data_IF_094944123412
#
_entry.id   IF_094944123412
#
_cell.length_a   1.000
_cell.length_b   1.000
_cell.length_c   1.000
_cell.angle_alpha   90.00
_cell.angle_beta   90.00
_cell.angle_gamma   90.00
#
_symmetry.space_group_name_H-M   'P 1'
#
loop_
_entity.id
_entity.type
_entity.pdbx_description
1 polymer ?
#
# COMPACT_ATOMS: atom_id res chain seq x y z
N UNK A 1 -0.23 -2.61 21.83
CA UNK A 1 1.08 -2.65 22.18
C UNK A 1 1.22 -3.74 23.87
N UNK A 2 2.43 -3.85 23.17
CA UNK A 2 3.04 -4.85 24.63
C UNK A 2 4.02 -4.12 24.99
N UNK A 3 3.48 -3.96 26.85
CA UNK A 3 4.07 -3.42 27.64
C UNK A 3 5.06 -3.98 28.63
N UNK A 4 5.28 -3.47 29.54
CA UNK A 4 5.78 -4.15 30.70
C UNK A 4 4.77 -4.55 32.31
N UNK A 5 3.47 -3.52 31.34
CA UNK A 5 2.40 -4.16 32.50
C UNK A 5 1.36 -5.05 31.28
N UNK A 6 1.71 -5.81 30.55
CA UNK A 6 1.04 -6.37 29.72
C UNK A 6 0.71 -5.76 28.38
N UNK A 7 -0.54 -6.25 27.77
CA UNK A 7 -1.09 -5.89 26.57
C UNK A 7 -1.71 -4.55 26.82
N UNK A 8 -1.74 -3.63 25.82
CA UNK A 8 -2.35 -2.41 25.95
C UNK A 8 -3.18 -2.43 24.32
N UNK A 9 -4.14 -2.17 24.51
CA UNK A 9 -5.24 -1.71 23.26
C UNK A 9 -4.77 0.04 22.73
N UNK A 10 -4.74 0.05 21.84
CA UNK A 10 -4.10 1.50 21.12
C UNK A 10 -5.31 1.65 19.91
N UNK A 11 -6.52 0.94 19.21
CA UNK A 11 -7.35 1.33 18.81
C UNK A 11 -8.05 0.10 18.03
N UNK A 12 -9.03 0.06 17.66
CA UNK A 12 -9.77 -0.73 17.18
C UNK A 12 -9.94 -0.56 15.15
N UNK A 13 -9.24 -1.14 14.57
CA UNK A 13 -9.26 -1.26 13.06
C UNK A 13 -10.52 -2.14 12.54
N UNK A 14 -11.43 -1.42 12.10
CA UNK A 14 -12.78 -2.55 12.23
C UNK A 14 -13.46 -2.31 10.64
N UNK A 15 -12.62 -1.73 9.90
CA UNK A 15 -12.49 -1.76 8.47
C UNK A 15 -11.53 -2.45 7.97
N UNK A 16 -10.72 -2.41 6.35
CA UNK A 16 -9.86 -2.84 5.72
C UNK A 16 -9.17 -1.17 6.46
N UNK A 17 -7.79 -2.39 6.79
CA UNK A 17 -6.70 -1.55 6.54
C UNK A 17 -5.88 -0.43 6.02
N UNK A 18 -5.37 0.35 5.69
CA UNK A 18 -4.81 1.28 4.68
C UNK A 18 -3.12 1.34 5.57
N UNK A 19 -2.17 0.92 5.03
CA UNK A 19 -2.03 0.44 3.87
C UNK A 19 -2.09 -1.03 3.37
N UNK A 20 -2.14 -1.62 4.33
CA UNK A 20 -2.74 -3.50 4.90
C UNK A 20 -3.39 -3.87 3.73
N UNK A 21 -4.46 -3.73 3.25
CA UNK A 21 -5.56 -4.03 2.37
C UNK A 21 -4.72 -4.33 0.99
N UNK A 22 -4.14 -3.34 0.71
CA UNK A 22 -3.02 -3.16 -0.68
C UNK A 22 -2.50 -4.15 -0.99
N UNK A 23 -1.99 -4.92 0.37
CA UNK A 23 -0.49 -6.13 0.46
C UNK A 23 -1.43 -7.10 0.38
N UNK A 24 -2.36 -6.94 1.37
CA UNK A 24 -3.16 -8.76 1.57
C UNK A 24 -3.89 -8.86 0.57
N UNK A 25 -4.97 -8.29 0.15
CA UNK A 25 -5.84 -9.10 -1.05
C UNK A 25 -4.88 -9.01 -2.30
N UNK A 26 -4.44 -8.87 -2.65
CA UNK A 26 -3.39 -9.46 -4.24
C UNK A 26 -2.99 -11.04 -3.94
N UNK A 27 -2.95 -10.81 -2.84
CA UNK A 27 -2.52 -12.57 -2.30
C UNK A 27 -4.09 -13.38 -2.04
N UNK A 28 -5.26 -12.90 -2.21
CA UNK A 28 -6.36 -14.09 -2.50
C UNK A 28 -6.42 -14.73 -3.82
N UNK A 29 -6.90 -15.72 -3.97
CA UNK A 29 -6.71 -16.62 -4.59
C UNK A 29 -8.65 -16.61 -5.43
N UNK A 30 -9.15 -17.01 -3.94
CA UNK A 30 -10.62 -16.81 -4.22
C UNK A 30 -11.32 -15.81 -4.72
N UNK A 31 -12.67 -16.06 -5.12
CA UNK A 31 -13.45 -15.13 -5.53
C UNK A 31 -14.32 -13.88 -4.10
N UNK A 32 -13.12 -13.13 -4.06
CA UNK A 32 -13.65 -11.98 -2.92
C UNK A 32 -14.75 -11.54 -3.01
N UNK A 33 -15.83 -11.24 -3.84
CA UNK A 33 -17.43 -10.78 -3.77
C UNK A 33 -18.32 -12.07 -3.66
N UNK A 34 -17.84 -13.44 -3.72
CA UNK A 34 -18.44 -14.47 -3.83
C UNK A 34 -18.13 -15.10 -2.12
N UNK A 35 -17.17 -15.00 -1.39
CA UNK A 35 -16.35 -14.74 0.22
C UNK A 35 -17.42 -14.15 0.63
N UNK A 36 -17.80 -12.86 0.61
CA UNK A 36 -18.22 -11.98 0.98
C UNK A 36 -20.16 -12.24 1.17
N UNK A 37 -20.56 -12.72 0.09
CA UNK A 37 -22.07 -13.22 -0.30
C UNK A 37 -21.94 -14.75 0.46
N UNK A 38 -21.72 -15.37 0.63
CA UNK A 38 -21.22 -16.36 2.00
C UNK A 38 -21.28 -15.82 3.48
N UNK A 39 -20.43 -14.90 3.68
CA UNK A 39 -20.32 -14.38 5.19
C UNK A 39 -21.78 -14.10 5.37
N UNK A 40 -22.56 -13.15 4.42
CA UNK A 40 -23.67 -12.57 4.65
C UNK A 40 -25.17 -13.80 4.73
N UNK A 41 -25.04 -14.77 3.51
CA UNK A 41 -25.64 -15.40 3.50
C UNK A 41 -25.53 -17.10 4.59
N UNK A 42 -24.62 -16.29 5.71
CA UNK A 42 -24.37 -17.41 6.78
C UNK A 42 -23.87 -18.66 6.50
N UNK A 43 -23.26 -18.79 5.54
CA UNK A 43 -22.26 -19.66 4.87
C UNK A 43 -21.05 -19.69 5.29
N UNK A 44 -20.21 -21.14 5.34
CA UNK A 44 -18.94 -21.02 5.56
C UNK A 44 -18.00 -20.46 4.28
N UNK A 45 -17.15 -19.19 4.16
CA UNK A 45 -16.76 -18.75 2.75
C UNK A 45 -15.16 -19.74 2.54
N UNK A 46 -15.29 -20.19 1.27
CA UNK A 46 -13.73 -20.76 0.65
C UNK A 46 -12.80 -20.13 0.76
N UNK A 47 -11.95 -19.24 1.87
CA UNK A 47 -11.19 -18.15 1.48
C UNK A 47 -9.49 -18.92 0.94
N UNK A 48 -8.91 -18.84 0.06
CA UNK A 48 -7.98 -19.35 -0.16
C UNK A 48 -6.93 -18.42 -0.76
N UNK A 49 -5.74 -18.91 -0.57
CA UNK A 49 -4.72 -17.40 -0.27
C UNK A 49 -3.27 -18.49 -1.35
N UNK A 50 -2.50 -17.74 -2.08
CA UNK A 50 -1.52 -18.04 -2.37
C UNK A 50 -0.02 -18.31 -1.81
N UNK A 51 0.09 -19.09 -1.60
CA UNK A 51 1.26 -19.17 -0.73
C UNK A 51 2.99 -18.82 -1.52
N UNK A 52 2.52 -18.48 -2.70
CA UNK A 52 4.25 -18.44 -3.29
C UNK A 52 4.52 -17.09 -2.88
N UNK A 53 5.74 -16.78 -2.55
CA UNK A 53 6.10 -15.28 -3.10
C UNK A 53 6.16 -14.44 -1.89
N UNK A 54 6.53 -13.17 -2.05
CA UNK A 54 5.83 -11.91 -1.02
C UNK A 54 5.48 -11.03 -1.37
N UNK A 55 4.62 -10.35 -0.92
CA UNK A 55 3.92 -8.80 -0.85
C UNK A 55 4.38 -7.82 -0.34
N UNK A 56 5.07 -7.06 -1.17
CA UNK A 56 5.53 -5.83 0.04
C UNK A 56 5.05 -4.44 -1.34
N UNK A 57 4.74 -3.31 -0.12
CA UNK A 57 4.65 -2.09 -0.74
C UNK A 57 5.03 -0.93 0.35
N UNK A 58 5.65 -0.30 -0.39
CA UNK A 58 5.95 1.24 0.06
C UNK A 58 5.02 2.47 0.07
N UNK A 59 4.56 3.06 0.83
CA UNK A 59 3.85 4.37 0.65
C UNK A 59 4.47 5.93 0.56
N UNK A 60 3.98 6.07 -0.68
CA UNK A 60 4.48 7.73 -0.66
C UNK A 60 3.30 8.63 -0.60
N UNK A 61 4.36 9.45 0.55
CA UNK A 61 3.18 10.92 1.32
C UNK A 61 3.80 11.76 0.97
N UNK A 62 3.09 13.02 0.80
CA UNK A 62 3.09 14.58 1.08
C UNK A 62 4.08 14.85 1.87
N UNK A 63 5.19 15.31 1.47
CA UNK A 63 6.03 16.34 2.96
C UNK A 63 5.58 17.28 3.59
N UNK A 64 5.91 17.19 4.84
CA UNK A 64 5.00 17.58 6.22
C UNK A 64 4.09 16.52 6.88
N UNK A 65 3.46 15.39 6.05
CA UNK A 65 3.06 14.57 6.41
C UNK A 65 3.69 13.82 7.95
N UNK A 66 2.77 13.21 8.97
CA UNK A 66 1.16 13.27 9.32
C UNK A 66 0.61 15.04 9.46
N UNK A 67 1.07 15.67 9.52
CA UNK A 67 1.22 17.43 9.98
C UNK A 67 1.20 17.92 8.98
N UNK A 68 0.75 19.23 9.42
CA UNK A 68 0.71 20.69 7.62
C UNK A 68 1.49 19.71 6.55
N UNK A 69 0.85 19.42 5.59
CA UNK A 69 1.58 19.35 4.54
C UNK A 69 1.03 19.51 2.90
N UNK A 70 1.63 19.57 1.79
CA UNK A 70 1.63 20.31 0.88
C UNK A 70 0.65 19.42 -0.24
N UNK A 71 0.20 19.79 -1.13
CA UNK A 71 -0.94 19.39 -1.75
C UNK A 71 -0.78 20.01 -3.61
N UNK A 72 -1.31 19.41 -4.54
CA UNK A 72 -1.40 19.70 -5.66
C UNK A 72 0.28 19.95 -6.62
N UNK A 73 0.92 18.63 -5.50
CA UNK A 73 2.39 18.16 -6.35
C UNK A 73 1.81 17.17 -7.22
N UNK A 74 2.63 17.27 -8.76
CA UNK A 74 2.24 16.21 -9.72
C UNK A 74 2.82 15.00 -9.80
N UNK A 75 2.04 13.80 -9.79
CA UNK A 75 2.20 13.10 -9.28
C UNK A 75 3.32 12.16 -10.33
N UNK A 76 4.43 10.85 -10.55
CA UNK A 76 4.64 9.75 -11.69
C UNK A 76 3.58 9.11 -12.27
N UNK A 77 4.05 9.47 -13.35
CA UNK A 77 2.87 8.54 -14.49
C UNK A 77 2.92 7.21 -14.00
N UNK A 78 2.48 6.60 -14.89
CA UNK A 78 1.99 4.85 -14.57
C UNK A 78 3.41 4.08 -14.43
N UNK A 79 3.36 3.45 -13.41
CA UNK A 79 4.37 2.33 -13.05
C UNK A 79 4.95 1.23 -14.40
N UNK A 80 5.98 0.64 -14.46
CA UNK A 80 6.09 -0.34 -15.94
C UNK A 80 6.13 -1.81 -14.88
N UNK A 81 6.50 -3.17 -15.77
CA UNK A 81 6.38 -4.38 -15.39
C UNK A 81 4.80 -4.54 -14.16
N UNK A 82 5.56 -5.68 -12.92
CA UNK A 82 4.72 -5.82 -12.31
C UNK A 82 4.81 -5.23 -11.01
N UNK A 83 4.80 -3.65 -11.20
CA UNK A 83 4.73 -2.95 -10.02
C UNK A 83 2.91 -2.31 -10.19
N UNK A 84 2.16 -2.23 -9.43
CA UNK A 84 1.23 -1.98 -8.92
C UNK A 84 1.06 -0.66 -8.17
N UNK A 85 0.24 0.64 -8.77
CA UNK A 85 0.05 1.81 -7.98
C UNK A 85 -1.27 2.22 -7.72
N UNK A 86 -1.38 1.71 -6.23
CA UNK A 86 -2.74 2.00 -5.57
C UNK A 86 -2.72 3.63 -5.30
N UNK A 87 -3.55 4.72 -5.76
CA UNK A 87 -3.59 5.72 -5.53
C UNK A 87 -4.66 5.67 -4.09
N UNK A 88 -4.42 7.28 -3.42
CA UNK A 88 -4.70 7.20 -1.80
C UNK A 88 -5.40 8.77 -1.92
N UNK A 89 -4.56 9.40 -1.58
CA UNK A 89 -4.92 11.15 -1.28
C UNK A 89 -4.62 11.67 -2.90
N UNK A 90 -5.10 11.53 -3.71
CA UNK A 90 -4.43 11.73 -5.10
C UNK A 90 -6.04 12.06 -5.55
N UNK A 91 -5.98 13.38 -7.21
CA UNK A 91 -7.18 13.98 -7.60
C UNK A 91 -6.63 14.25 -8.97
N UNK A 92 -7.58 14.07 -9.80
CA UNK A 92 -6.86 14.70 -11.40
C UNK A 92 -6.93 16.21 -11.31
N UNK A 93 -6.13 16.65 -11.98
CA UNK A 93 -5.99 18.38 -12.16
C UNK A 93 -7.26 18.61 -13.10
N UNK A 94 -7.86 19.75 -13.08
CA UNK A 94 -8.62 20.76 -13.20
C UNK A 94 -8.24 20.61 -15.09
N UNK A 95 -9.12 20.34 -15.86
CA UNK A 95 -9.42 20.22 -17.60
C UNK A 95 -8.07 19.53 -18.20
N UNK A 96 -7.43 18.40 -17.06
CA UNK A 96 -6.33 17.46 -17.84
C UNK A 96 -6.51 15.90 -17.11
N UNK A 97 -5.64 15.50 -17.13
CA UNK A 97 -6.08 13.56 -17.10
C UNK A 97 -4.48 13.55 -16.14
N UNK A 98 -3.84 14.77 -15.83
CA UNK A 98 -2.61 14.70 -14.60
C UNK A 98 -3.27 14.67 -13.46
N UNK A 99 -2.53 13.58 -12.47
CA UNK A 99 -2.99 13.23 -11.10
C UNK A 99 -1.90 14.22 -10.00
N UNK A 100 -2.72 14.89 -9.28
CA UNK A 100 -2.00 15.70 -8.28
C UNK A 100 -2.02 15.25 -6.82
N UNK A 101 -1.12 15.50 -5.83
CA UNK A 101 -1.58 15.52 -4.60
C UNK A 101 -2.71 15.81 -4.16
N UNK A 102 -3.40 15.36 -3.24
CA UNK A 102 -4.62 15.74 -2.30
C UNK A 102 -4.78 15.52 -1.36
N UNK A 103 -3.93 14.51 -0.81
CA UNK A 103 -3.74 14.03 1.04
C UNK A 103 -2.31 14.17 1.34
N UNK A 104 -2.98 13.01 2.68
CA UNK A 104 -1.49 12.87 3.58
C UNK A 104 -0.31 11.84 2.47
N UNK A 105 -0.92 10.64 2.62
CA UNK A 105 -0.79 9.50 1.96
C UNK A 105 -1.18 9.42 0.94
N UNK A 106 0.15 9.69 -0.12
CA UNK A 106 -0.82 10.41 -2.26
C UNK A 106 -1.00 8.83 -2.69
N UNK A 107 0.19 8.01 -2.81
CA UNK A 107 -0.08 6.50 -3.45
C UNK A 107 0.77 5.36 -2.94
N UNK A 108 0.73 4.57 -3.30
CA UNK A 108 1.47 3.14 -2.49
C UNK A 108 2.21 2.33 -3.86
N UNK A 109 3.02 2.20 -3.99
CA UNK A 109 3.71 0.96 -4.97
C UNK A 109 3.61 -0.33 -4.12
N UNK A 110 3.15 -1.29 -4.81
CA UNK A 110 3.04 -2.69 -4.53
C UNK A 110 3.70 -3.42 -5.61
N UNK A 111 4.44 -4.27 -5.21
CA UNK A 111 5.10 -5.93 -5.69
C UNK A 111 5.04 -6.89 -5.29
N UNK A 112 4.93 -7.94 -5.78
CA UNK A 112 5.11 -9.49 -5.42
C UNK A 112 6.42 -10.14 -6.15
N UNK A 113 7.08 -10.74 -5.26
CA UNK A 113 8.71 -11.34 -5.56
C UNK A 113 8.47 -12.82 -4.53
N UNK A 114 10.02 -13.52 -4.92
CA UNK A 114 9.95 -14.62 -4.31
C UNK A 114 10.79 -14.41 -3.42
N UNK A 115 11.56 -13.40 -2.68
CA UNK A 115 11.42 -13.04 -1.67
C UNK A 115 11.50 -11.83 -1.25
N UNK A 116 11.36 -10.93 0.07
CA UNK A 116 11.49 -9.57 0.56
C UNK A 116 12.06 -8.91 -0.22
N UNK A 117 13.78 -9.53 -0.30
CA UNK A 117 14.46 -8.42 -0.62
C UNK A 117 14.53 -8.31 -2.36
N UNK A 118 14.45 -9.04 -2.89
CA UNK A 118 13.47 -8.57 -4.48
C UNK A 118 12.78 -7.97 -4.75
N UNK A 119 11.39 -7.83 -3.44
CA UNK A 119 10.51 -6.90 -3.73
C UNK A 119 10.67 -5.71 -3.42
N UNK A 120 11.66 -5.62 -2.36
CA UNK A 120 12.10 -4.35 -1.80
C UNK A 120 13.20 -3.55 -2.76
N UNK A 121 14.18 -4.24 -3.42
CA UNK A 121 14.82 -3.54 -4.50
C UNK A 121 13.82 -3.41 -5.65
N UNK A 122 12.99 -3.91 -6.31
CA UNK A 122 11.93 -3.78 -7.11
C UNK A 122 11.77 -2.39 -7.22
N UNK A 123 10.67 -2.05 -5.77
CA UNK A 123 10.36 -1.48 -5.34
C UNK A 123 10.57 0.01 -5.58
N UNK A 124 12.42 0.07 -5.17
CA UNK A 124 12.91 1.52 -4.74
C UNK A 124 13.72 1.66 -5.75
N UNK A 125 13.98 0.39 -6.62
CA UNK A 125 14.70 1.14 -7.98
C UNK A 125 13.66 1.68 -8.78
N UNK A 126 12.21 1.18 -8.68
CA UNK A 126 11.55 2.31 -9.73
C UNK A 126 10.95 3.51 -8.74
N UNK A 127 11.21 4.13 -7.63
CA UNK A 127 10.66 4.74 -6.99
C UNK A 127 12.12 5.87 -7.37
N UNK A 128 13.15 5.61 -6.96
CA UNK A 128 14.30 6.44 -8.04
C UNK A 128 14.43 6.63 -9.32
N UNK A 129 13.92 6.22 -9.89
CA UNK A 129 13.35 6.60 -11.33
C UNK A 129 11.90 8.10 -11.49
N UNK A 130 11.66 8.04 -10.24
CA UNK A 130 9.95 8.68 -10.14
C UNK A 130 10.50 10.47 -9.80
N UNK A 131 9.85 11.20 -10.31
CA UNK A 131 10.35 12.56 -10.02
C UNK A 131 9.25 12.65 -8.17
N UNK A 132 9.80 12.74 -7.47
CA UNK A 132 9.36 12.62 -5.77
C UNK A 132 9.52 14.35 -5.27
N UNK A 133 10.14 14.88 -5.86
CA UNK A 133 10.08 16.31 -5.14
C UNK A 133 8.40 17.03 -4.81
N UNK A 134 8.47 17.57 -3.70
CA UNK A 134 7.40 17.78 -2.71
C UNK A 134 6.99 16.15 -2.15
N UNK A 135 6.91 15.01 -2.33
CA UNK A 135 6.97 13.62 -1.62
C UNK A 135 8.02 13.49 -1.01
N UNK A 136 7.23 12.36 0.18
CA UNK A 136 8.71 11.53 0.84
C UNK A 136 8.16 10.06 0.57
N UNK A 137 8.92 8.94 0.73
CA UNK A 137 9.04 7.66 1.62
C UNK A 137 9.80 7.11 2.12
N UNK A 138 9.54 6.45 2.98
CA UNK A 138 10.35 5.55 3.83
C UNK A 138 11.57 4.36 2.73
N UNK A 139 12.65 4.43 3.23
CA UNK A 139 13.44 3.26 2.59
C UNK A 139 13.90 2.56 3.35
N UNK A 140 12.98 1.95 4.82
CA UNK A 140 14.06 0.80 5.34
C UNK A 140 12.46 0.03 5.63
N UNK A 141 11.88 0.59 4.61
CA UNK A 141 10.24 -0.95 3.98
C UNK A 141 11.34 -2.16 3.85
N UNK A 142 10.59 -3.11 4.77
CA UNK A 142 10.99 -4.72 4.69
C UNK A 142 12.11 -4.69 5.25
N UNK A 143 13.21 -4.21 5.72
CA UNK A 143 14.75 -4.36 5.73
C UNK A 143 14.44 -5.41 7.21
N UNK A 144 13.42 -5.46 8.06
CA UNK A 144 13.73 -6.14 9.35
C UNK A 144 13.51 -7.92 9.00
N UNK A 145 13.17 -7.96 8.12
CA UNK A 145 12.93 -9.18 7.32
C UNK A 145 13.64 -9.90 6.43
N UNK A 146 14.48 -8.67 6.10
CA UNK A 146 15.89 -9.67 5.18
C UNK A 146 17.04 -9.98 6.22
N UNK A 147 17.30 -11.37 5.85
CA UNK A 147 18.09 -11.79 7.03
C UNK A 147 19.70 -11.77 6.27
#
# INVERSE_FOLDING_TARGET
ILTADGPKVIEFNARFGDPETQIILPRLTSDFAQNITDILDSKEPNITWTDKGVTLGVVVASNGYPLDYEKGVELPAKTEGDIITYYAGAKFAENSRELLSNGGRVYMLVTTADTVKEAQETIYKELDKQNTEGLFYRTDIGSKAIK
#
